data_IF_223782909230
#
_entry.id   IF_223782909230
#
_cell.length_a   1.000
_cell.length_b   1.000
_cell.length_c   1.000
_cell.angle_alpha   90.00
_cell.angle_beta   90.00
_cell.angle_gamma   90.00
#
_symmetry.space_group_name_H-M   'P 1'
#
loop_
_entity.id
_entity.type
_entity.pdbx_description
1 polymer ?
#
# COMPACT_ATOMS: atom_id res chain seq x y z
N UNK A 1 62.12 -23.13 -22.44
CA UNK A 1 61.31 -22.13 -21.67
C UNK A 1 60.09 -22.41 -22.14
N UNK A 2 59.26 -22.91 -21.38
CA UNK A 2 58.06 -23.56 -21.38
C UNK A 2 57.02 -21.82 -21.68
N UNK A 3 56.19 -21.42 -22.88
CA UNK A 3 55.64 -20.84 -22.90
C UNK A 3 54.51 -20.91 -21.98
N UNK A 4 54.04 -19.63 -20.81
CA UNK A 4 53.25 -19.77 -19.79
C UNK A 4 51.78 -19.07 -20.99
N UNK A 5 51.18 -19.99 -21.03
CA UNK A 5 49.37 -19.56 -21.55
C UNK A 5 48.75 -18.86 -20.42
N UNK A 6 48.41 -17.51 -21.22
CA UNK A 6 48.15 -16.76 -19.96
C UNK A 6 46.43 -17.82 -19.42
N UNK A 7 45.93 -17.38 -18.40
CA UNK A 7 44.74 -17.73 -18.04
C UNK A 7 43.29 -17.64 -19.17
N UNK A 8 42.56 -18.27 -19.50
CA UNK A 8 41.61 -17.81 -20.28
C UNK A 8 40.49 -17.11 -19.29
N UNK A 9 40.59 -15.93 -19.59
CA UNK A 9 39.27 -15.52 -18.17
C UNK A 9 37.91 -15.82 -19.57
N UNK A 10 37.11 -16.61 -18.55
CA UNK A 10 35.76 -16.54 -19.55
C UNK A 10 35.32 -15.52 -19.00
N UNK A 11 34.27 -14.89 -20.43
CA UNK A 11 33.45 -14.12 -20.25
C UNK A 11 32.42 -14.29 -19.08
N UNK A 12 31.92 -13.31 -18.07
CA UNK A 12 31.01 -13.73 -17.01
C UNK A 12 29.99 -14.22 -17.62
N UNK A 13 29.19 -14.96 -17.49
CA UNK A 13 28.02 -15.14 -18.40
C UNK A 13 26.79 -13.65 -17.71
N UNK A 14 26.81 -12.84 -18.72
CA UNK A 14 25.87 -11.66 -18.48
C UNK A 14 24.43 -12.24 -18.62
N UNK A 15 24.05 -12.60 -17.97
CA UNK A 15 22.33 -13.25 -17.99
C UNK A 15 22.12 -11.79 -17.19
N UNK A 16 21.01 -11.84 -18.55
CA UNK A 16 19.83 -10.48 -17.79
C UNK A 16 18.66 -10.41 -17.99
N UNK A 17 17.89 -9.77 -17.35
CA UNK A 17 16.71 -9.79 -16.53
C UNK A 17 15.72 -9.01 -16.86
N UNK A 18 14.65 -8.68 -17.29
CA UNK A 18 13.82 -7.76 -17.54
C UNK A 18 12.75 -7.88 -16.69
N UNK A 19 12.65 -6.92 -16.06
CA UNK A 19 10.97 -6.82 -15.24
C UNK A 19 9.77 -6.06 -16.22
N UNK A 20 9.07 -6.95 -15.86
CA UNK A 20 7.62 -5.92 -16.84
C UNK A 20 6.53 -5.96 -15.66
N UNK A 21 5.94 -5.41 -15.70
CA UNK A 21 4.61 -5.04 -15.05
C UNK A 21 3.27 -4.72 -15.90
N UNK A 22 2.02 -5.06 -14.60
CA UNK A 22 0.89 -4.43 -15.15
C UNK A 22 0.00 -3.97 -14.12
N UNK A 23 -0.58 -3.00 -14.42
CA UNK A 23 -1.28 -1.91 -13.75
C UNK A 23 -2.93 -1.98 -13.56
N UNK A 24 -3.56 -2.13 -12.60
CA UNK A 24 -5.22 -1.85 -12.21
C UNK A 24 -5.67 -0.49 -11.54
N UNK A 25 -6.61 -0.26 -11.22
CA UNK A 25 -7.01 1.00 -10.72
C UNK A 25 -8.23 0.56 -9.72
N UNK A 26 -8.49 -0.69 -9.97
CA UNK A 26 -9.59 -1.45 -9.65
C UNK A 26 -9.57 -2.95 -9.22
N UNK A 27 -8.24 -3.30 -9.44
CA UNK A 27 -7.81 -4.95 -9.18
C UNK A 27 -8.03 -5.63 -10.23
N UNK A 28 -9.39 -5.08 -11.39
CA UNK A 28 -10.00 -6.02 -12.05
C UNK A 28 -9.92 -6.19 -13.60
N UNK A 29 -9.43 -4.48 -14.00
CA UNK A 29 -9.54 -3.95 -15.40
C UNK A 29 -7.71 -3.94 -15.78
N UNK A 30 -7.01 -4.45 -16.14
CA UNK A 30 -5.51 -4.50 -16.45
C UNK A 30 -5.22 -3.98 -17.47
N UNK A 31 -4.13 -2.88 -17.09
CA UNK A 31 -3.34 -2.59 -18.65
C UNK A 31 -2.80 -3.79 -19.17
N UNK A 32 -2.13 -3.53 -20.10
CA UNK A 32 -1.54 -4.33 -21.22
C UNK A 32 -0.36 -4.60 -20.22
N UNK A 33 1.06 -5.58 -20.26
CA UNK A 33 2.11 -5.87 -19.79
C UNK A 33 3.18 -4.87 -20.46
N UNK A 34 3.77 -4.13 -19.27
CA UNK A 34 5.00 -3.02 -19.76
C UNK A 34 6.25 -3.47 -19.03
N UNK A 35 7.30 -3.28 -19.83
CA UNK A 35 8.75 -3.60 -19.66
C UNK A 35 8.60 -2.55 -18.89
N UNK A 36 9.60 -2.06 -17.58
CA UNK A 36 9.88 -1.59 -16.45
C UNK A 36 11.55 -1.19 -16.76
N UNK A 37 12.40 -2.29 -16.80
CA UNK A 37 13.45 -2.50 -16.92
C UNK A 37 14.18 -3.81 -16.92
N UNK A 38 15.85 -3.25 -17.95
CA UNK A 38 16.27 -4.70 -18.10
C UNK A 38 17.82 -4.63 -16.77
N UNK A 39 18.08 -5.45 -15.63
CA UNK A 39 19.42 -5.50 -15.01
C UNK A 39 19.90 -6.61 -15.76
N UNK A 40 21.62 -6.17 -15.93
CA UNK A 40 22.71 -7.16 -16.53
C UNK A 40 23.83 -7.54 -15.63
N UNK A 41 23.25 -7.10 -14.20
CA UNK A 41 24.34 -7.41 -12.94
C UNK A 41 23.40 -8.03 -12.10
N UNK A 42 24.02 -9.40 -11.22
CA UNK A 42 23.84 -9.99 -9.80
C UNK A 42 23.80 -9.73 -8.91
N UNK A 43 23.14 -8.99 -7.74
CA UNK A 43 21.94 -9.60 -7.51
C UNK A 43 20.94 -8.68 -8.50
N UNK A 44 20.43 -8.99 -9.48
CA UNK A 44 19.16 -8.41 -10.19
C UNK A 44 18.33 -8.07 -9.15
N UNK A 45 17.88 -6.34 -9.29
CA UNK A 45 16.99 -5.69 -8.83
C UNK A 45 16.40 -4.26 -9.03
N UNK A 46 15.00 -4.21 -8.61
CA UNK A 46 14.52 -2.64 -9.22
C UNK A 46 13.90 -1.85 -8.41
N UNK A 47 14.30 -0.32 -7.85
CA UNK A 47 13.28 0.30 -7.70
C UNK A 47 12.46 0.90 -8.10
N UNK A 48 10.66 0.05 -7.91
CA UNK A 48 9.55 0.60 -9.11
C UNK A 48 8.98 1.70 -7.96
N UNK A 49 8.31 2.84 -8.52
CA UNK A 49 7.83 3.77 -7.80
C UNK A 49 6.17 3.75 -8.83
N UNK A 50 5.24 3.92 -7.83
CA UNK A 50 4.01 3.68 -8.77
C UNK A 50 3.19 4.62 -7.82
N UNK A 51 2.02 4.80 -8.64
CA UNK A 51 0.60 5.55 -7.86
C UNK A 51 -0.41 4.50 -7.33
N UNK A 52 -1.55 5.08 -6.27
CA UNK A 52 -2.69 4.05 -5.51
C UNK A 52 -3.12 2.98 -6.74
N UNK A 53 -3.21 1.82 -6.57
CA UNK A 53 -4.17 0.73 -6.84
C UNK A 53 -3.33 -0.65 -6.84
N UNK A 54 -3.52 -1.36 -7.80
CA UNK A 54 -3.15 -2.89 -8.09
C UNK A 54 -2.05 -2.91 -8.74
N UNK A 55 -0.74 -3.75 -8.65
CA UNK A 55 0.63 -3.93 -9.56
C UNK A 55 0.36 -5.30 -9.47
N UNK A 56 0.68 -6.00 -11.02
CA UNK A 56 1.36 -7.64 -11.15
C UNK A 56 2.59 -7.69 -11.69
N UNK A 57 3.59 -8.37 -11.58
CA UNK A 57 5.28 -7.99 -11.75
C UNK A 57 5.36 -9.74 -12.30
N UNK A 58 6.51 -9.34 -13.53
CA UNK A 58 6.94 -11.25 -13.76
C UNK A 58 8.31 -10.51 -14.55
N UNK A 59 9.01 -11.49 -13.90
CA UNK A 59 10.61 -11.18 -15.01
C UNK A 59 11.04 -12.49 -15.55
N UNK A 60 11.77 -11.85 -17.09
CA UNK A 60 12.06 -12.94 -17.80
C UNK A 60 13.56 -12.89 -17.90
N UNK A 61 14.18 -14.02 -18.05
CA UNK A 61 15.67 -14.25 -18.47
C UNK A 61 15.88 -13.92 -19.87
N UNK A 62 17.10 -13.28 -20.27
CA UNK A 62 17.67 -13.61 -21.58
C UNK A 62 19.59 -13.79 -21.51
N UNK A 63 19.96 -15.05 -22.11
CA UNK A 63 21.25 -15.30 -21.99
C UNK A 63 22.01 -14.66 -22.70
N UNK A 64 23.60 -14.76 -23.30
CA UNK A 64 24.31 -14.49 -23.72
C UNK A 64 24.36 -14.80 -25.38
N UNK A 65 23.42 -15.93 -25.29
CA UNK A 65 23.13 -16.60 -26.67
C UNK A 65 21.79 -15.70 -27.75
N UNK A 66 21.19 -14.95 -26.65
CA UNK A 66 19.88 -14.26 -27.06
C UNK A 66 18.65 -15.07 -26.77
N UNK A 67 18.83 -16.59 -26.38
CA UNK A 67 17.57 -16.90 -25.69
C UNK A 67 16.97 -16.12 -24.88
N UNK A 68 15.88 -16.10 -25.04
CA UNK A 68 14.64 -15.33 -24.10
C UNK A 68 14.03 -16.20 -23.81
N UNK A 69 13.43 -16.40 -22.03
CA UNK A 69 13.02 -16.97 -21.45
C UNK A 69 11.02 -16.70 -22.08
N UNK A 70 10.07 -17.39 -22.23
CA UNK A 70 8.97 -17.33 -22.48
C UNK A 70 8.36 -16.69 -21.24
N UNK A 71 7.81 -15.69 -21.64
CA UNK A 71 6.72 -15.10 -20.61
C UNK A 71 6.20 -16.09 -19.68
N UNK A 72 5.88 -15.80 -18.28
CA UNK A 72 4.93 -16.67 -17.52
C UNK A 72 3.51 -16.40 -17.58
N UNK A 73 2.87 -17.54 -17.55
CA UNK A 73 1.11 -17.50 -17.81
C UNK A 73 0.70 -16.95 -16.84
N UNK A 74 1.31 -16.23 -15.48
CA UNK A 74 0.28 -15.90 -15.02
C UNK A 74 1.83 -14.84 -14.01
N UNK A 75 1.11 -13.83 -13.29
CA UNK A 75 2.44 -12.76 -12.49
C UNK A 75 3.39 -13.51 -11.59
N UNK A 76 4.14 -13.58 -11.31
CA UNK A 76 5.07 -13.99 -10.63
C UNK A 76 4.47 -13.34 -8.92
N UNK A 77 4.52 -12.14 -8.84
CA UNK A 77 4.00 -11.37 -7.77
C UNK A 77 3.18 -10.27 -8.10
N UNK A 78 2.29 -9.93 -6.88
CA UNK A 78 1.31 -8.71 -6.94
C UNK A 78 1.57 -8.05 -5.77
N UNK A 79 1.36 -6.65 -6.02
CA UNK A 79 0.99 -5.82 -4.57
C UNK A 79 0.05 -4.48 -4.62
N UNK A 80 -0.71 -4.15 -3.76
CA UNK A 80 -1.66 -3.11 -3.97
C UNK A 80 -0.54 -1.92 -2.73
N UNK A 81 -0.84 -0.46 -3.82
CA UNK A 81 -0.05 0.69 -3.36
C UNK A 81 -1.10 1.35 -3.20
N UNK A 82 -1.22 1.97 -1.42
CA UNK A 82 -2.04 3.07 -0.85
C UNK A 82 -1.37 4.01 -0.07
N UNK A 83 -1.57 5.20 -0.82
CA UNK A 83 -1.32 6.23 -0.15
C UNK A 83 -1.86 6.95 0.65
N UNK A 84 -3.27 7.09 0.53
CA UNK A 84 -4.50 8.25 0.60
C UNK A 84 -4.79 7.36 2.16
N UNK A 85 -4.40 8.41 2.87
CA UNK A 85 -5.01 7.85 4.15
C UNK A 85 -6.86 7.74 4.93
N UNK A 86 -6.80 6.65 5.65
CA UNK A 86 -8.42 6.78 5.79
C UNK A 86 -8.54 8.12 6.57
N UNK A 87 -10.16 8.97 6.19
CA UNK A 87 -11.32 9.90 7.09
C UNK A 87 -11.63 9.25 8.01
N UNK A 88 -11.59 9.97 9.38
CA UNK A 88 -13.09 9.42 9.98
C UNK A 88 -13.75 10.80 9.76
N UNK A 89 -15.30 10.84 10.33
CA UNK A 89 -16.16 11.55 10.57
C UNK A 89 -16.83 11.25 11.83
N UNK A 90 -17.41 12.26 12.22
CA UNK A 90 -18.00 12.47 14.15
C UNK A 90 -19.42 12.64 13.58
N UNK A 91 -20.76 11.92 14.43
CA UNK A 91 -21.63 12.70 14.39
C UNK A 91 -22.28 12.39 16.00
N UNK A 92 -22.52 13.91 16.21
CA UNK A 92 -22.94 14.24 17.82
C UNK A 92 -24.81 14.10 17.60
N UNK A 93 -25.45 12.97 18.56
CA UNK A 93 -26.79 12.84 18.80
C UNK A 93 -27.01 13.46 20.47
N UNK A 94 -27.96 14.37 21.04
CA UNK A 94 -28.24 14.75 21.74
C UNK A 94 -29.06 15.36 21.42
N UNK A 95 -30.08 15.90 22.96
CA UNK A 95 -30.81 16.88 22.51
C UNK A 95 -29.96 18.45 22.74
N UNK A 96 -30.49 19.73 21.77
CA UNK A 96 -29.69 20.91 21.69
C UNK A 96 -30.43 21.40 22.79
N UNK A 97 -29.86 22.47 23.74
CA UNK A 97 -30.46 23.62 23.98
C UNK A 97 -30.31 25.08 23.51
N UNK A 98 -29.53 25.66 24.23
CA UNK A 98 -29.01 27.12 23.61
C UNK A 98 -27.88 27.64 23.54
N UNK A 99 -27.15 28.09 22.36
CA UNK A 99 -25.98 28.62 22.33
C UNK A 99 -25.01 27.38 21.95
N UNK A 100 -25.55 26.35 20.91
CA UNK A 100 -25.00 25.31 20.92
C UNK A 100 -24.14 24.52 21.61
N UNK A 101 -25.29 24.67 22.90
CA UNK A 101 -24.57 23.61 23.74
C UNK A 101 -26.02 21.98 23.92
N UNK A 102 -25.48 20.86 24.32
CA UNK A 102 -26.16 19.78 24.47
C UNK A 102 -26.59 19.99 25.91
N UNK A 103 -28.03 19.72 26.34
CA UNK A 103 -28.78 19.78 27.32
C UNK A 103 -29.47 18.27 27.99
N UNK A 104 -28.57 16.94 27.23
CA UNK A 104 -28.56 15.75 27.42
C UNK A 104 -27.05 15.36 27.28
N UNK A 105 -27.00 14.19 27.78
CA UNK A 105 -25.67 12.78 27.15
C UNK A 105 -26.49 13.15 25.87
N UNK A 106 -24.77 12.98 25.22
CA UNK A 106 -24.71 12.99 23.81
C UNK A 106 -24.12 11.71 23.44
N UNK A 107 -24.78 11.14 22.68
CA UNK A 107 -23.98 9.60 22.06
C UNK A 107 -23.17 9.99 20.72
N UNK A 108 -22.38 9.82 20.75
CA UNK A 108 -21.50 9.50 20.01
C UNK A 108 -20.86 8.76 18.66
N UNK A 109 -20.75 8.87 17.63
CA UNK A 109 -20.75 7.60 16.15
C UNK A 109 -19.91 8.35 15.58
N UNK A 110 -18.19 7.33 15.55
CA UNK A 110 -17.95 7.82 14.54
C UNK A 110 -17.73 6.61 13.12
N UNK A 111 -17.40 6.95 11.97
CA UNK A 111 -17.69 6.27 11.06
C UNK A 111 -16.30 6.52 10.30
N UNK A 112 -15.52 5.53 9.85
CA UNK A 112 -13.92 5.74 8.79
C UNK A 112 -14.27 5.29 7.52
N UNK A 113 -13.60 5.72 6.50
CA UNK A 113 -13.62 4.95 4.98
C UNK A 113 -12.30 5.58 4.87
N UNK A 114 -12.25 4.30 3.75
CA UNK A 114 -10.57 4.25 3.26
C UNK A 114 -11.21 3.57 1.61
N UNK A 115 -10.58 3.64 0.56
CA UNK A 115 -11.60 3.40 -0.63
C UNK A 115 -10.29 2.29 -1.44
N UNK A 116 -8.92 1.63 -0.86
CA UNK A 116 -8.33 1.33 -1.27
C UNK A 116 -7.45 -0.49 -0.39
N UNK A 117 -7.00 0.64 1.06
CA UNK A 117 -6.37 -0.20 1.80
C UNK A 117 -7.61 -0.84 2.63
N UNK A 118 -8.53 0.05 2.83
CA UNK A 118 -9.61 -0.52 4.03
C UNK A 118 -8.90 0.47 5.22
N UNK A 119 -9.83 0.29 6.47
CA UNK A 119 -9.70 0.85 7.85
C UNK A 119 -9.02 -0.02 8.50
N UNK A 120 -8.01 -0.08 9.24
CA UNK A 120 -7.75 -0.95 9.84
C UNK A 120 -8.26 -1.07 11.18
N UNK A 121 -8.74 0.44 11.88
CA UNK A 121 -9.05 1.17 13.44
C UNK A 121 -8.82 2.44 13.47
N UNK A 122 -10.21 3.04 14.28
CA UNK A 122 -10.30 4.11 14.64
C UNK A 122 -10.33 3.91 16.07
N UNK A 123 -9.65 4.88 16.49
CA UNK A 123 -9.14 5.34 17.94
C UNK A 123 -9.78 6.53 18.46
N UNK A 124 -10.52 6.68 19.93
CA UNK A 124 -11.24 7.79 20.28
C UNK A 124 -10.62 8.15 21.59
N UNK A 125 -10.15 9.49 22.02
CA UNK A 125 -9.97 9.92 23.57
C UNK A 125 -11.41 10.69 23.98
N UNK A 126 -11.68 10.94 24.82
CA UNK A 126 -12.64 11.86 25.85
C UNK A 126 -11.59 12.73 27.00
N UNK A 127 -11.58 14.20 26.63
CA UNK A 127 -10.75 14.76 27.13
C UNK A 127 -9.41 14.51 27.73
N UNK A 128 -9.23 14.26 28.70
CA UNK A 128 -7.62 13.98 29.07
C UNK A 128 -7.74 12.18 29.28
N UNK A 129 -8.74 11.70 28.65
CA UNK A 129 -8.88 10.05 29.31
C UNK A 129 -7.37 9.36 28.58
N UNK A 130 -7.69 8.23 28.30
CA UNK A 130 -6.83 7.40 27.37
C UNK A 130 -7.39 7.03 26.37
N UNK A 131 -6.68 6.80 25.10
CA UNK A 131 -6.89 6.42 23.91
C UNK A 131 -7.66 4.73 23.68
N UNK A 132 -8.62 4.78 23.39
CA UNK A 132 -9.41 3.64 23.17
C UNK A 132 -9.89 3.24 21.90
N UNK A 133 -9.94 1.82 21.00
CA UNK A 133 -10.08 1.61 20.08
C UNK A 133 -11.41 1.59 19.73
N UNK A 134 -12.30 2.16 18.93
CA UNK A 134 -13.69 2.45 18.75
C UNK A 134 -14.17 1.20 17.91
N UNK A 135 -14.99 0.48 18.72
CA UNK A 135 -15.98 -0.68 18.12
C UNK A 135 -17.33 -0.40 18.38
N UNK A 136 -17.83 0.67 19.03
CA UNK A 136 -19.50 0.73 18.60
C UNK A 136 -19.31 2.21 19.21
N UNK A 137 -20.52 2.78 19.08
CA UNK A 137 -21.11 4.11 19.77
C UNK A 137 -20.92 4.15 21.36
N UNK A 138 -20.38 5.49 21.54
CA UNK A 138 -20.31 5.72 23.30
C UNK A 138 -21.24 7.20 23.54
N UNK A 139 -21.71 7.18 24.92
CA UNK A 139 -21.88 8.19 25.15
C UNK A 139 -21.22 9.16 25.94
N UNK A 140 -21.22 10.68 25.60
CA UNK A 140 -20.40 11.35 26.80
C UNK A 140 -21.88 12.05 27.86
N UNK A 141 -21.46 12.09 28.75
CA UNK A 141 -22.41 12.68 29.82
C UNK A 141 -21.71 13.79 30.59
N UNK A 142 -22.37 14.12 31.88
CA UNK A 142 -21.78 15.39 32.76
C UNK A 142 -21.77 16.60 32.26
N UNK A 143 -21.69 17.81 32.90
CA UNK A 143 -22.24 19.29 32.74
C UNK A 143 -20.38 19.46 32.59
N UNK A 144 -20.53 20.75 31.15
CA UNK A 144 -18.89 20.79 31.17
C UNK A 144 -18.81 21.01 29.84
N UNK A 145 -17.31 21.70 29.83
CA UNK A 145 -16.84 21.32 27.93
C UNK A 145 -15.90 20.16 28.13
N UNK A 146 -16.60 19.06 27.22
CA UNK A 146 -15.80 18.06 26.45
C UNK A 146 -15.44 18.02 25.22
N UNK A 147 -14.31 17.13 25.08
CA UNK A 147 -13.35 17.37 23.73
C UNK A 147 -13.00 15.84 23.41
N UNK A 148 -13.57 15.59 22.70
CA UNK A 148 -13.27 13.90 21.63
C UNK A 148 -12.18 14.34 20.90
N UNK A 149 -10.95 13.34 20.36
CA UNK A 149 -10.29 13.25 19.83
C UNK A 149 -10.26 12.17 19.25
N UNK A 150 -10.12 11.60 17.49
CA UNK A 150 -10.25 10.67 16.58
C UNK A 150 -9.18 11.06 16.07
#
# INVERSE_FOLDING_TARGET
MTPIIPPIVLPIPTIQRCLWYQYSEDGAEWTDWTSYGTDTEAPWSWSFTGVDGYYEFYSIAVDDYGNVEEPPSTADTSTGLDMVPPVTTIILDGTMGENDWYVSSVTVTLSATDELSGVESTWYQVDSGNWKIYTKLFTVSGDGHHTIYY
#
